data_IF_439422836032
#
_entry.id   IF_439422836032
#
_cell.length_a   1.000
_cell.length_b   1.000
_cell.length_c   1.000
_cell.angle_alpha   90.00
_cell.angle_beta   90.00
_cell.angle_gamma   90.00
#
_symmetry.space_group_name_H-M   'P 1'
#
loop_
_entity.id
_entity.type
_entity.pdbx_description
1 polymer ?
#
# COMPACT_ATOMS: atom_id res chain seq x y z
N UNK A 1 -6.18 -22.14 -51.05
CA UNK A 1 -6.75 -22.53 -52.25
C UNK A 1 -8.38 -21.45 -51.92
N UNK A 2 -8.70 -20.54 -51.79
CA UNK A 2 -10.37 -20.29 -51.96
C UNK A 2 -9.74 -18.04 -52.12
N UNK A 3 -10.56 -18.07 -52.96
CA UNK A 3 -10.45 -16.36 -53.50
C UNK A 3 -10.82 -15.11 -53.25
N UNK A 4 -10.36 -14.61 -52.94
CA UNK A 4 -11.35 -12.68 -53.06
C UNK A 4 -11.13 -12.56 -53.99
N UNK A 5 -13.02 -12.03 -54.40
CA UNK A 5 -13.23 -11.16 -55.33
C UNK A 5 -13.29 -9.76 -55.78
N UNK A 6 -12.54 -8.68 -56.46
CA UNK A 6 -12.37 -7.64 -56.93
C UNK A 6 -12.90 -6.29 -56.29
N UNK A 7 -11.80 -5.49 -56.19
CA UNK A 7 -11.88 -4.44 -56.10
C UNK A 7 -12.68 -4.27 -57.07
N UNK A 8 -13.63 -2.86 -57.56
CA UNK A 8 -13.88 -1.71 -58.57
C UNK A 8 -13.23 -0.53 -58.28
N UNK A 9 -12.71 -0.03 -59.25
CA UNK A 9 -12.62 1.30 -59.21
C UNK A 9 -13.46 2.87 -59.45
N UNK A 10 -13.59 3.58 -58.67
CA UNK A 10 -14.11 5.09 -59.19
C UNK A 10 -15.55 5.68 -58.83
N UNK A 11 -15.61 6.00 -57.82
CA UNK A 11 -16.88 7.04 -58.09
C UNK A 11 -15.58 8.50 -57.94
N UNK A 12 -16.02 8.96 -58.61
CA UNK A 12 -16.20 10.92 -58.83
C UNK A 12 -17.52 11.08 -58.43
N UNK A 13 -17.87 12.23 -57.72
CA UNK A 13 -19.42 12.77 -57.63
C UNK A 13 -19.01 13.96 -58.27
N UNK A 14 -20.34 13.32 -59.94
CA UNK A 14 -20.50 14.15 -61.05
C UNK A 14 -21.27 15.34 -60.25
N UNK A 15 -21.10 16.75 -60.40
CA UNK A 15 -21.86 17.56 -60.43
C UNK A 15 -23.87 17.27 -61.15
N UNK A 16 -24.45 17.15 -60.35
CA UNK A 16 -26.01 16.91 -61.17
C UNK A 16 -26.48 17.84 -60.30
N UNK A 17 -27.05 19.02 -60.45
CA UNK A 17 -27.86 19.95 -59.77
C UNK A 17 -29.51 19.13 -60.93
N UNK A 18 -30.44 18.42 -59.85
CA UNK A 18 -31.51 18.24 -60.58
C UNK A 18 -32.78 18.24 -58.94
N UNK A 19 -33.21 19.44 -59.58
CA UNK A 19 -34.22 19.82 -58.74
C UNK A 19 -35.17 18.77 -58.86
N UNK A 20 -35.47 18.38 -58.15
CA UNK A 20 -36.97 17.47 -57.76
C UNK A 20 -37.85 17.99 -56.21
N UNK A 21 -38.62 18.52 -56.50
CA UNK A 21 -39.93 18.95 -56.07
C UNK A 21 -40.52 18.28 -54.92
N UNK A 22 -39.98 18.22 -53.54
CA UNK A 22 -40.83 17.95 -52.41
C UNK A 22 -40.24 18.46 -51.22
N UNK A 23 -41.27 19.35 -50.81
CA UNK A 23 -41.06 19.80 -49.28
C UNK A 23 -39.91 19.61 -48.13
N UNK A 24 -38.60 19.51 -48.02
CA UNK A 24 -37.67 19.41 -47.16
C UNK A 24 -37.09 20.20 -47.39
N UNK A 25 -36.90 21.28 -46.08
CA UNK A 25 -36.47 22.88 -46.20
C UNK A 25 -34.75 22.53 -46.20
N UNK A 26 -34.13 22.26 -47.21
CA UNK A 26 -32.81 22.37 -47.85
C UNK A 26 -31.82 23.39 -46.15
N UNK A 27 -31.20 22.68 -45.52
CA UNK A 27 -30.80 23.94 -44.49
C UNK A 27 -29.06 24.80 -45.87
N UNK A 28 -30.06 25.49 -46.20
CA UNK A 28 -28.41 26.65 -46.91
C UNK A 28 -27.67 26.72 -46.23
N UNK A 29 -26.32 25.69 -46.53
CA UNK A 29 -25.09 26.02 -45.99
C UNK A 29 -24.45 27.61 -46.17
N UNK A 30 -24.61 28.67 -45.10
CA UNK A 30 -24.53 29.17 -45.31
C UNK A 30 -22.91 30.19 -45.04
N UNK A 31 -22.30 30.31 -45.96
CA UNK A 31 -20.90 30.45 -46.18
C UNK A 31 -20.47 32.23 -45.81
N UNK A 32 -19.90 32.64 -45.20
CA UNK A 32 -20.01 34.04 -45.02
C UNK A 32 -18.70 34.33 -43.86
N UNK A 33 -18.12 35.75 -44.13
CA UNK A 33 -17.05 36.07 -43.18
C UNK A 33 -17.40 35.68 -41.94
N UNK A 34 -16.79 34.80 -41.16
CA UNK A 34 -16.98 34.61 -39.64
C UNK A 34 -16.22 36.16 -39.04
N UNK A 35 -16.89 37.30 -38.66
CA UNK A 35 -16.55 38.40 -38.03
C UNK A 35 -17.30 38.66 -36.55
N UNK A 36 -16.89 39.43 -35.97
CA UNK A 36 -17.70 39.81 -34.30
C UNK A 36 -19.28 39.47 -34.84
N UNK A 37 -19.67 40.79 -35.39
CA UNK A 37 -21.35 41.22 -35.53
C UNK A 37 -21.88 39.67 -36.86
N UNK A 38 -21.38 39.10 -37.31
CA UNK A 38 -21.81 37.55 -37.77
C UNK A 38 -22.04 37.10 -37.09
N UNK A 39 -20.99 36.78 -36.11
CA UNK A 39 -21.10 35.83 -34.38
C UNK A 39 -22.02 36.03 -34.37
N UNK A 40 -22.33 37.54 -34.03
CA UNK A 40 -23.32 37.92 -32.90
C UNK A 40 -24.74 37.83 -33.45
N UNK A 41 -25.09 38.20 -34.68
CA UNK A 41 -26.41 38.37 -35.35
C UNK A 41 -26.51 37.06 -35.32
N UNK A 42 -25.97 35.62 -35.07
CA UNK A 42 -25.75 34.41 -35.17
C UNK A 42 -27.41 33.95 -34.95
N UNK A 43 -28.61 33.88 -34.83
CA UNK A 43 -29.80 33.24 -33.90
C UNK A 43 -29.84 31.63 -33.84
N UNK A 44 -30.19 31.32 -32.14
CA UNK A 44 -30.64 29.97 -32.23
C UNK A 44 -31.63 29.45 -33.24
N UNK A 45 -31.56 28.39 -34.18
CA UNK A 45 -32.49 27.28 -34.81
C UNK A 45 -33.36 26.36 -34.13
N UNK A 46 -34.21 25.54 -34.54
CA UNK A 46 -34.76 24.31 -34.08
C UNK A 46 -33.70 23.34 -33.85
N UNK A 47 -32.39 22.99 -34.52
CA UNK A 47 -31.41 22.02 -34.77
C UNK A 47 -29.97 22.86 -35.03
N UNK A 48 -29.23 22.51 -34.08
CA UNK A 48 -27.62 23.18 -33.96
C UNK A 48 -27.34 23.03 -35.85
N UNK A 49 -26.41 24.38 -36.42
CA UNK A 49 -26.32 24.69 -37.23
C UNK A 49 -24.99 25.49 -37.16
N UNK A 50 -24.19 25.03 -38.05
CA UNK A 50 -22.84 25.57 -38.84
C UNK A 50 -23.02 26.60 -39.90
N UNK A 51 -22.29 27.74 -39.61
CA UNK A 51 -21.99 29.08 -40.24
C UNK A 51 -20.42 28.56 -40.64
N UNK A 52 -20.19 28.45 -42.22
CA UNK A 52 -18.80 28.12 -42.48
C UNK A 52 -18.21 29.60 -42.44
N UNK A 53 -16.93 29.59 -42.65
CA UNK A 53 -15.98 30.69 -43.05
C UNK A 53 -15.75 30.54 -44.12
N UNK A 54 -15.68 32.14 -45.08
CA UNK A 54 -15.37 32.05 -46.50
C UNK A 54 -14.06 32.30 -46.60
N UNK A 55 -13.52 32.90 -45.22
CA UNK A 55 -11.81 32.90 -45.77
C UNK A 55 -11.18 31.81 -45.16
N UNK A 56 -11.49 31.15 -44.49
CA UNK A 56 -11.05 29.66 -44.25
C UNK A 56 -11.59 28.44 -44.40
N UNK A 57 -11.77 27.57 -45.48
CA UNK A 57 -12.18 26.31 -45.51
C UNK A 57 -12.20 25.57 -44.34
N UNK A 58 -13.18 24.55 -44.22
CA UNK A 58 -13.24 23.95 -43.03
C UNK A 58 -13.35 24.70 -41.57
N UNK A 59 -13.16 25.37 -41.27
CA UNK A 59 -13.58 26.70 -40.28
C UNK A 59 -14.97 27.07 -40.04
N UNK A 60 -15.67 26.67 -38.91
CA UNK A 60 -16.88 27.50 -38.88
C UNK A 60 -17.31 27.90 -37.49
N UNK A 61 -18.71 28.46 -37.30
CA UNK A 61 -19.63 28.69 -35.86
C UNK A 61 -20.53 27.81 -35.97
N UNK A 62 -20.39 26.85 -35.07
CA UNK A 62 -21.83 26.22 -34.94
C UNK A 62 -22.45 26.91 -33.39
N UNK A 63 -23.54 27.01 -34.07
CA UNK A 63 -24.71 27.57 -33.46
C UNK A 63 -25.53 26.24 -33.05
N UNK A 64 -25.77 26.27 -31.34
CA UNK A 64 -26.25 25.58 -30.68
C UNK A 64 -27.93 25.96 -30.70
N UNK A 65 -29.05 25.35 -30.66
CA UNK A 65 -30.53 25.21 -30.08
C UNK A 65 -30.41 26.23 -28.74
N UNK A 66 -29.59 26.13 -27.76
CA UNK A 66 -29.39 26.88 -26.41
C UNK A 66 -28.97 28.07 -26.67
N UNK A 67 -28.74 28.28 -27.75
CA UNK A 67 -27.75 29.92 -28.05
C UNK A 67 -26.37 30.05 -28.01
N UNK A 68 -25.84 29.21 -27.39
CA UNK A 68 -24.11 28.82 -27.22
C UNK A 68 -23.94 28.64 -28.92
N UNK A 69 -22.72 29.38 -28.50
CA UNK A 69 -21.89 29.05 -30.06
C UNK A 69 -20.14 28.92 -29.86
N UNK A 70 -19.62 28.06 -30.28
CA UNK A 70 -18.39 27.54 -30.79
C UNK A 70 -17.98 27.51 -31.95
N UNK A 71 -16.46 28.03 -31.54
CA UNK A 71 -15.81 27.38 -33.04
C UNK A 71 -15.41 26.00 -33.45
N UNK A 72 -15.57 25.74 -34.57
CA UNK A 72 -15.06 24.37 -35.13
C UNK A 72 -14.07 24.67 -36.29
N UNK A 73 -13.69 23.17 -36.51
CA UNK A 73 -12.93 22.94 -37.26
C UNK A 73 -13.69 21.78 -37.96
N UNK A 74 -13.51 21.36 -39.19
CA UNK A 74 -14.13 19.79 -39.59
C UNK A 74 -13.29 19.74 -40.89
N UNK A 75 -12.45 18.24 -40.67
CA UNK A 75 -11.35 17.86 -42.03
C UNK A 75 -11.77 16.49 -42.29
N UNK A 76 -11.44 15.96 -42.81
CA UNK A 76 -11.21 14.32 -43.00
C UNK A 76 -9.57 13.51 -43.33
N UNK A 77 -10.07 12.48 -42.20
CA UNK A 77 -8.24 11.64 -41.83
C UNK A 77 -8.56 10.59 -41.90
N UNK A 78 -8.17 9.62 -43.07
CA UNK A 78 -8.21 8.28 -43.12
C UNK A 78 -9.28 7.77 -43.25
N UNK A 79 -10.04 8.97 -44.01
CA UNK A 79 -10.98 8.53 -44.83
C UNK A 79 -12.88 9.04 -43.86
N UNK A 80 -12.30 8.99 -42.96
CA UNK A 80 -13.22 9.36 -41.88
C UNK A 80 -13.57 11.53 -41.43
N UNK A 81 -14.51 11.76 -41.71
CA UNK A 81 -14.78 13.17 -41.19
C UNK A 81 -14.67 13.35 -39.64
N UNK A 82 -13.90 13.87 -38.89
CA UNK A 82 -13.82 14.81 -37.89
C UNK A 82 -14.21 16.13 -37.73
N UNK A 83 -14.38 16.13 -36.66
CA UNK A 83 -14.78 17.74 -36.54
C UNK A 83 -13.99 18.22 -34.68
N UNK A 84 -13.39 19.16 -34.80
CA UNK A 84 -12.85 19.60 -33.26
C UNK A 84 -13.25 21.19 -33.51
N UNK A 85 -13.75 21.10 -31.74
CA UNK A 85 -14.23 22.29 -30.82
C UNK A 85 -13.25 23.09 -30.23
N UNK A 86 -12.94 24.41 -31.07
CA UNK A 86 -11.66 25.42 -31.06
C UNK A 86 -12.07 25.70 -29.29
N UNK A 87 -13.36 25.96 -28.88
CA UNK A 87 -13.41 27.26 -28.12
C UNK A 87 -14.92 27.66 -28.54
N UNK A 88 -15.28 28.37 -27.08
CA UNK A 88 -16.55 29.49 -26.96
C UNK A 88 -16.29 30.20 -27.86
N UNK A 89 -17.65 31.39 -28.11
CA UNK A 89 -17.38 32.44 -28.63
C UNK A 89 -17.52 33.42 -26.98
N UNK A 90 -17.22 34.05 -26.92
CA UNK A 90 -17.04 35.36 -25.61
C UNK A 90 -15.39 35.08 -24.89
N UNK A 91 -15.20 33.81 -25.40
CA UNK A 91 -14.04 33.38 -24.66
C UNK A 91 -12.68 33.50 -25.56
N UNK A 92 -13.22 33.32 -27.14
CA UNK A 92 -12.22 33.07 -28.30
C UNK A 92 -13.29 34.24 -29.29
N UNK A 93 -12.71 35.57 -29.60
CA UNK A 93 -12.49 35.82 -30.55
C UNK A 93 -13.13 35.35 -31.96
N UNK A 94 -13.13 35.65 -33.35
CA UNK A 94 -13.33 35.10 -34.57
C UNK A 94 -12.12 35.10 -35.36
N UNK A 95 -10.99 36.01 -34.84
CA UNK A 95 -10.03 35.93 -35.37
C UNK A 95 -8.75 34.85 -35.01
N UNK A 96 -8.98 35.00 -33.41
CA UNK A 96 -8.29 34.20 -32.86
C UNK A 96 -8.59 32.83 -33.10
N UNK A 97 -10.00 32.25 -32.81
CA UNK A 97 -10.71 31.29 -33.57
C UNK A 97 -9.96 30.56 -34.96
N UNK A 98 -9.74 31.69 -36.06
CA UNK A 98 -9.47 31.13 -37.20
C UNK A 98 -7.94 31.24 -36.90
N UNK A 99 -6.84 32.03 -36.76
CA UNK A 99 -6.16 31.59 -36.30
C UNK A 99 -5.29 30.38 -35.96
N UNK A 100 -6.56 30.04 -34.76
CA UNK A 100 -5.76 28.54 -34.30
C UNK A 100 -6.03 27.17 -35.17
N UNK A 101 -7.68 27.73 -36.29
CA UNK A 101 -8.12 26.71 -37.37
C UNK A 101 -6.66 26.74 -38.07
N UNK A 102 -6.21 28.01 -38.77
CA UNK A 102 -5.02 27.46 -39.47
C UNK A 102 -4.24 26.61 -39.29
N UNK A 103 -3.44 26.62 -37.62
CA UNK A 103 -2.81 25.89 -37.06
C UNK A 103 -3.24 24.32 -37.00
N UNK A 104 -3.84 24.37 -36.61
CA UNK A 104 -4.35 22.60 -36.05
C UNK A 104 -4.79 22.18 -37.91
N UNK A 105 -5.66 23.00 -38.67
CA UNK A 105 -5.42 22.04 -40.26
C UNK A 105 -4.04 22.32 -40.80
N UNK A 106 -3.49 22.98 -40.08
CA UNK A 106 -1.65 22.72 -40.73
C UNK A 106 -1.13 21.29 -40.64
N UNK A 107 -0.97 21.46 -38.90
CA UNK A 107 -1.04 19.61 -38.87
C UNK A 107 -1.94 18.42 -38.92
N UNK A 108 -2.89 18.79 -39.16
CA UNK A 108 -3.85 17.91 -40.18
C UNK A 108 -3.40 17.26 -41.45
N UNK A 109 -2.73 18.56 -42.10
CA UNK A 109 -2.01 18.16 -43.27
C UNK A 109 -0.58 17.73 -43.58
N UNK A 110 0.28 17.72 -42.18
CA UNK A 110 0.98 17.15 -41.46
C UNK A 110 0.70 15.71 -41.42
N UNK A 111 -0.37 15.72 -41.24
CA UNK A 111 -0.40 13.84 -41.02
C UNK A 111 -0.96 13.67 -39.61
N UNK A 112 -1.28 14.92 -38.74
CA UNK A 112 -2.04 14.53 -37.39
C UNK A 112 -3.28 14.55 -37.19
N UNK A 113 -3.67 13.98 -36.23
CA UNK A 113 -5.40 13.63 -35.55
C UNK A 113 -5.74 14.53 -35.10
N UNK A 114 -6.11 15.99 -34.20
CA UNK A 114 -5.89 16.45 -33.30
C UNK A 114 -7.05 16.26 -32.35
N UNK A 115 -8.38 15.84 -33.44
CA UNK A 115 -9.46 15.51 -32.78
C UNK A 115 -9.63 14.21 -32.01
N UNK A 116 -8.63 13.04 -32.82
CA UNK A 116 -8.41 12.04 -32.57
C UNK A 116 -7.94 12.09 -31.18
N UNK A 117 -6.50 12.32 -30.79
CA UNK A 117 -5.78 13.37 -29.60
C UNK A 117 -6.30 13.59 -28.73
N UNK A 118 -7.16 14.67 -28.86
CA UNK A 118 -7.99 15.37 -27.91
C UNK A 118 -9.00 14.11 -26.80
N UNK A 119 -9.12 13.14 -27.81
CA UNK A 119 -10.24 11.77 -27.60
C UNK A 119 -9.30 11.19 -26.96
N UNK A 120 -8.21 10.44 -27.00
CA UNK A 120 -7.28 9.97 -26.44
C UNK A 120 -6.91 10.40 -25.20
N UNK A 121 -6.56 11.59 -24.97
CA UNK A 121 -6.59 12.84 -24.13
C UNK A 121 -7.65 12.49 -22.84
N UNK A 122 -8.96 12.65 -23.60
CA UNK A 122 -10.52 12.20 -22.72
C UNK A 122 -10.31 10.98 -22.29
N UNK A 123 -9.71 9.94 -22.81
CA UNK A 123 -9.67 8.62 -22.56
C UNK A 123 -8.67 8.19 -21.86
N UNK A 124 -7.46 8.69 -21.62
CA UNK A 124 -6.56 8.21 -20.65
C UNK A 124 -6.59 8.08 -19.47
N UNK A 125 -6.34 7.09 -18.46
CA UNK A 125 -6.64 6.23 -17.96
C UNK A 125 -5.95 7.15 -16.75
N UNK A 126 -7.10 7.63 -15.63
CA UNK A 126 -6.67 8.33 -14.55
C UNK A 126 -5.82 7.76 -13.28
N UNK A 127 -5.57 8.06 -12.57
CA UNK A 127 -4.49 7.75 -11.58
C UNK A 127 -5.43 6.78 -10.73
N UNK A 128 -6.76 7.36 -10.53
CA UNK A 128 -8.06 6.74 -9.76
C UNK A 128 -8.33 5.58 -10.39
N UNK A 129 -7.82 4.97 -11.58
CA UNK A 129 -9.23 3.73 -12.45
C UNK A 129 -7.27 3.20 -12.30
N UNK A 130 -6.44 3.33 -12.53
CA UNK A 130 -5.83 2.91 -12.73
C UNK A 130 -5.25 1.94 -11.00
N UNK A 131 -5.60 2.73 -9.83
CA UNK A 131 -5.72 2.40 -8.22
C UNK A 131 -6.27 1.56 -8.21
N UNK A 132 -7.90 1.49 -8.82
CA UNK A 132 -8.61 0.51 -9.21
C UNK A 132 -8.78 -0.98 -9.71
N UNK A 133 -7.77 -0.97 -10.50
CA UNK A 133 -6.82 -2.06 -11.41
C UNK A 133 -6.00 -2.37 -10.71
N UNK A 134 -5.20 -2.18 -10.05
CA UNK A 134 -4.23 -2.09 -9.31
C UNK A 134 -4.63 -3.19 -7.91
N UNK A 135 -5.45 -2.78 -7.37
CA UNK A 135 -6.49 -3.27 -6.28
C UNK A 135 -7.29 -4.37 -6.60
N UNK A 136 -7.33 -4.05 -7.82
CA UNK A 136 -7.94 -6.21 -8.59
C UNK A 136 -7.01 -7.11 -8.83
N UNK A 137 -6.06 -6.44 -9.19
CA UNK A 137 -5.08 -7.19 -9.56
C UNK A 137 -4.20 -7.98 -8.27
N UNK A 138 -3.62 -6.99 -7.19
CA UNK A 138 -3.68 -7.28 -6.28
C UNK A 138 -4.53 -8.23 -5.59
N UNK A 139 -5.90 -8.16 -5.57
CA UNK A 139 -6.85 -9.22 -4.86
C UNK A 139 -6.67 -10.60 -5.60
N UNK A 140 -6.64 -10.15 -7.07
CA UNK A 140 -6.63 -11.89 -7.49
C UNK A 140 -5.20 -12.19 -7.36
N UNK A 141 -4.39 -11.81 -6.94
CA UNK A 141 -2.71 -11.84 -6.71
C UNK A 141 -1.75 -11.90 -7.71
N UNK A 142 -1.89 -11.46 -9.07
CA UNK A 142 -1.25 -11.16 -9.50
C UNK A 142 -0.51 -10.53 -9.52
N UNK A 143 -0.62 -9.21 -8.46
CA UNK A 143 0.89 -8.02 -8.15
C UNK A 143 1.50 -9.19 -7.29
N UNK A 144 2.83 -8.92 -7.47
CA UNK A 144 3.70 -9.99 -6.52
C UNK A 144 4.62 -8.87 -5.96
N UNK A 145 4.73 -9.49 -4.45
CA UNK A 145 5.94 -8.67 -3.65
C UNK A 145 6.76 -8.93 -3.60
N UNK A 146 7.95 -8.48 -2.47
CA UNK A 146 8.95 -8.88 -2.75
C UNK A 146 9.89 -10.36 -2.22
N UNK A 147 10.36 -11.05 -3.54
CA UNK A 147 10.59 -12.13 -3.80
C UNK A 147 9.50 -13.45 -4.47
N UNK A 148 8.77 -12.28 -5.15
CA UNK A 148 8.13 -13.31 -6.01
C UNK A 148 7.07 -13.94 -5.50
N UNK A 149 6.67 -13.79 -4.44
CA UNK A 149 5.11 -14.13 -3.77
C UNK A 149 4.37 -13.22 -3.29
N UNK A 150 3.28 -13.65 -3.54
CA UNK A 150 1.85 -12.85 -3.06
C UNK A 150 1.94 -12.66 -2.08
N UNK A 151 1.56 -10.70 -2.25
CA UNK A 151 1.84 -9.60 -0.61
C UNK A 151 0.46 -10.47 0.46
N UNK A 152 0.86 -10.38 1.33
CA UNK A 152 0.53 -10.94 2.58
C UNK A 152 -1.00 -10.08 2.80
N UNK A 153 -2.02 -10.41 3.20
CA UNK A 153 -3.79 -9.51 3.44
C UNK A 153 -3.10 -8.78 4.39
N UNK A 154 -2.65 -8.52 5.01
CA UNK A 154 -2.49 -6.79 6.14
C UNK A 154 -1.53 -6.01 5.46
N UNK A 155 -0.76 -6.37 4.49
CA UNK A 155 -0.14 -5.61 3.48
C UNK A 155 -0.70 -4.93 2.32
N UNK A 156 -2.06 -5.72 1.85
CA UNK A 156 -2.67 -5.64 0.62
C UNK A 156 -3.91 -4.67 1.41
N UNK A 157 -4.33 -4.67 2.98
CA UNK A 157 -5.45 -4.20 3.74
C UNK A 157 -4.71 -2.27 3.78
N UNK A 158 -3.35 -2.23 4.09
CA UNK A 158 -2.29 -1.34 4.44
C UNK A 158 -2.20 -0.28 2.81
N UNK A 159 -1.90 -0.93 2.37
CA UNK A 159 -1.48 -0.41 0.83
C UNK A 159 -3.30 0.11 0.29
N UNK A 160 -4.18 -0.45 0.24
CA UNK A 160 -5.45 -0.51 -0.14
C UNK A 160 -6.03 1.19 1.20
N UNK A 161 -5.80 1.58 2.06
CA UNK A 161 -5.74 1.98 2.99
C UNK A 161 -4.98 3.41 2.51
N UNK A 162 -3.75 3.42 1.89
CA UNK A 162 -3.28 4.34 1.59
C UNK A 162 -3.47 4.89 0.40
N UNK A 163 -3.93 3.95 -0.54
CA UNK A 163 -4.96 4.49 -1.85
C UNK A 163 -5.64 5.02 -1.99
N UNK A 164 -6.79 4.82 -0.68
CA UNK A 164 -8.14 5.56 -0.34
C UNK A 164 -7.86 6.77 0.45
N UNK A 165 -6.91 6.88 1.10
CA UNK A 165 -6.95 7.83 2.15
C UNK A 165 -6.00 9.08 1.51
N UNK A 166 -5.02 8.70 1.21
CA UNK A 166 -3.97 9.45 0.42
C UNK A 166 -3.89 10.23 -1.20
N UNK A 167 -3.76 8.63 -2.05
CA UNK A 167 -3.50 8.96 -3.16
C UNK A 167 -4.63 8.85 -4.17
N UNK A 168 -5.95 8.72 -3.81
CA UNK A 168 -6.95 8.95 -4.65
C UNK A 168 -7.66 10.87 -4.24
N UNK A 169 -7.62 10.87 -3.01
CA UNK A 169 -7.80 12.27 -3.09
C UNK A 169 -6.71 13.34 -3.34
N UNK A 170 -5.74 13.00 -3.69
CA UNK A 170 -4.45 14.27 -3.35
C UNK A 170 -4.42 14.16 -5.42
N UNK A 171 -5.07 12.55 -6.50
CA UNK A 171 -3.98 13.01 -7.09
C UNK A 171 -4.90 12.31 -8.27
N UNK A 172 -5.95 11.19 -7.70
CA UNK A 172 -7.06 10.48 -8.58
C UNK A 172 -7.87 11.05 -9.20
N UNK A 173 -7.80 12.04 -10.02
CA UNK A 173 -8.43 12.88 -11.16
C UNK A 173 -7.19 13.25 -12.36
N UNK A 174 -5.73 13.08 -11.44
CA UNK A 174 -5.04 13.59 -12.94
C UNK A 174 -4.71 12.53 -13.70
N UNK A 175 -4.66 12.07 -15.12
CA UNK A 175 -4.35 11.38 -15.59
C UNK A 175 -2.82 10.82 -15.51
N UNK A 176 -2.72 9.81 -15.59
CA UNK A 176 -1.13 8.67 -15.38
C UNK A 176 -0.54 9.38 -15.92
N UNK A 177 -0.28 9.54 -17.70
CA UNK A 177 0.67 9.74 -18.55
C UNK A 177 1.24 11.39 -17.95
N UNK A 178 0.40 12.31 -17.61
CA UNK A 178 0.63 13.64 -17.10
C UNK A 178 1.41 14.00 -15.73
N UNK A 179 1.47 12.75 -15.46
CA UNK A 179 2.04 12.80 -13.87
C UNK A 179 3.87 13.03 -14.13
N UNK A 180 4.10 14.60 -13.25
CA UNK A 180 5.45 14.84 -13.36
C UNK A 180 6.32 14.31 -12.10
N UNK A 181 7.42 14.36 -12.07
CA UNK A 181 8.38 14.21 -10.58
C UNK A 181 7.70 15.39 -9.89
N UNK A 182 7.36 16.96 -10.02
CA UNK A 182 7.28 17.44 -9.15
C UNK A 182 5.64 17.52 -8.57
N UNK A 183 4.56 17.00 -9.61
CA UNK A 183 3.69 16.38 -8.36
C UNK A 183 3.76 15.41 -7.35
N UNK A 184 5.27 14.35 -7.95
CA UNK A 184 5.20 13.07 -7.00
C UNK A 184 5.99 13.73 -5.65
N UNK A 185 6.86 15.07 -5.45
CA UNK A 185 7.21 16.06 -4.77
C UNK A 185 5.99 16.69 -3.84
N UNK A 186 5.20 17.17 -4.52
CA UNK A 186 4.41 18.14 -4.17
C UNK A 186 3.18 17.19 -3.23
N UNK A 187 2.95 16.09 -3.74
CA UNK A 187 2.03 14.86 -2.87
C UNK A 187 3.10 14.51 -1.40
N UNK A 188 3.96 13.72 -1.77
CA UNK A 188 5.05 13.84 -0.38
C UNK A 188 4.47 14.94 0.48
N UNK A 189 5.06 16.50 0.20
CA UNK A 189 4.76 17.26 1.08
C UNK A 189 3.22 17.68 1.70
N UNK A 190 2.47 17.21 0.48
CA UNK A 190 1.08 17.37 0.92
C UNK A 190 0.79 16.66 1.97
N UNK A 191 0.97 15.05 2.41
CA UNK A 191 0.79 14.09 3.06
C UNK A 191 1.77 14.35 4.54
N UNK A 192 2.68 15.15 4.09
CA UNK A 192 3.50 15.54 5.29
C UNK A 192 2.92 16.61 6.31
N UNK A 193 2.43 17.40 5.62
CA UNK A 193 1.71 18.60 6.20
C UNK A 193 -0.13 17.97 6.95
N UNK A 194 0.03 17.09 6.40
CA UNK A 194 -1.47 16.18 7.15
C UNK A 194 -2.76 16.99 6.29
N UNK A 195 -2.65 17.18 4.97
CA UNK A 195 -3.63 17.85 3.57
C UNK A 195 -4.84 16.58 3.91
N UNK A 196 -4.26 15.45 3.73
CA UNK A 196 -4.82 14.36 3.52
C UNK A 196 -5.29 13.80 5.30
N UNK A 197 -5.48 14.60 5.95
CA UNK A 197 -5.74 14.29 7.70
C UNK A 197 -7.62 13.72 7.43
N UNK A 198 -8.33 12.64 7.99
CA UNK A 198 -9.66 12.42 7.78
C UNK A 198 -9.44 11.46 9.00
N UNK A 199 -10.69 11.75 9.46
CA UNK A 199 -11.28 10.70 10.98
C UNK A 199 -12.39 10.23 10.22
N UNK A 200 -12.62 8.92 10.11
CA UNK A 200 -13.68 7.97 9.29
C UNK A 200 -14.35 7.06 10.48
N UNK A 201 -15.43 7.58 10.70
CA UNK A 201 -15.99 5.86 11.16
C UNK A 201 -15.96 4.87 10.53
N UNK A 202 -15.90 3.16 11.26
CA UNK A 202 -15.32 2.25 10.49
C UNK A 202 -16.83 1.46 10.81
N UNK A 203 -16.92 0.31 10.22
CA UNK A 203 -18.14 -0.67 10.39
C UNK A 203 -17.84 -1.23 11.55
N UNK A 204 -16.59 -1.28 12.12
CA UNK A 204 -16.55 -1.82 13.84
C UNK A 204 -17.37 -1.17 14.33
N UNK A 205 -17.86 -1.71 15.62
CA UNK A 205 -18.70 -1.09 16.88
C UNK A 205 -17.78 -0.25 17.34
N UNK A 206 -17.86 0.93 17.36
CA UNK A 206 -17.14 2.51 18.21
C UNK A 206 -15.47 2.10 17.25
N UNK A 207 -15.84 1.82 16.30
CA UNK A 207 -14.24 1.53 15.36
C UNK A 207 -14.17 3.17 14.67
N UNK A 208 -12.82 4.31 14.70
CA UNK A 208 -12.64 5.13 14.40
C UNK A 208 -11.39 5.07 13.32
N UNK A 209 -11.33 5.26 12.16
CA UNK A 209 -10.21 5.58 11.23
C UNK A 209 -9.39 6.63 11.21
N UNK A 210 -8.39 7.12 11.76
CA UNK A 210 -7.24 8.02 12.11
C UNK A 210 -6.39 8.20 11.04
N UNK A 211 -6.62 9.13 10.05
CA UNK A 211 -5.86 9.56 9.28
C UNK A 211 -4.97 11.03 9.47
N UNK A 212 -3.45 11.00 10.05
CA UNK A 212 -2.48 12.04 10.37
C UNK A 212 -2.24 12.42 9.27
N UNK A 213 -1.57 11.53 8.34
CA UNK A 213 -0.14 11.95 7.48
C UNK A 213 1.29 11.78 8.29
N UNK A 214 2.28 12.86 8.10
CA UNK A 214 3.66 13.09 8.57
C UNK A 214 4.69 12.52 7.75
N UNK A 215 6.09 12.61 7.56
CA UNK A 215 7.16 11.77 7.23
C UNK A 215 7.26 10.46 7.42
N UNK A 216 6.56 9.74 8.16
CA UNK A 216 6.58 8.03 7.88
C UNK A 216 5.77 7.67 6.76
N UNK A 217 4.39 8.37 6.92
CA UNK A 217 3.10 7.50 5.76
C UNK A 217 3.85 8.56 4.32
N UNK A 218 3.88 9.82 4.47
CA UNK A 218 4.58 10.11 3.10
C UNK A 218 5.62 9.72 2.66
N UNK A 219 6.59 8.72 3.31
CA UNK A 219 7.35 8.31 2.42
C UNK A 219 7.07 6.64 1.77
N UNK A 220 6.43 6.09 2.67
CA UNK A 220 5.64 4.86 2.68
C UNK A 220 4.34 5.01 1.25
N UNK A 221 3.91 6.09 1.43
CA UNK A 221 2.56 6.29 0.71
C UNK A 221 3.45 6.19 -0.88
N UNK A 222 4.47 7.45 -0.73
CA UNK A 222 5.54 7.64 -2.25
C UNK A 222 5.60 6.10 -2.59
N UNK A 223 6.33 5.12 -1.83
CA UNK A 223 7.04 4.00 -2.31
C UNK A 223 6.27 3.12 -2.83
N UNK A 224 4.48 3.13 -2.55
CA UNK A 224 3.47 2.95 -3.10
C UNK A 224 3.13 3.21 -4.20
N UNK A 225 3.21 4.41 -4.69
CA UNK A 225 2.73 4.94 -5.85
C UNK A 225 4.18 4.55 -6.64
N UNK A 226 5.26 4.73 -6.36
CA UNK A 226 6.58 4.12 -6.88
C UNK A 226 5.95 2.54 -7.39
N UNK A 227 5.37 1.93 -6.83
CA UNK A 227 5.00 0.38 -7.07
C UNK A 227 3.79 0.65 -8.25
N UNK A 228 2.90 1.42 -8.12
CA UNK A 228 1.42 1.69 -8.73
C UNK A 228 2.45 2.16 -9.89
N UNK A 229 3.01 2.87 -10.05
CA UNK A 229 3.32 3.78 -11.72
C UNK A 229 4.46 2.66 -12.28
N UNK A 230 5.61 1.83 -11.78
CA UNK A 230 6.15 0.62 -12.30
C UNK A 230 4.72 -0.30 -12.71
N UNK A 231 3.98 -0.70 -12.06
CA UNK A 231 2.70 -1.60 -12.57
C UNK A 231 2.17 -0.38 -13.70
N UNK A 232 2.28 0.68 -14.12
CA UNK A 232 1.75 1.24 -15.30
C UNK A 232 2.47 1.20 -16.38
N UNK A 233 3.81 0.99 -16.63
CA UNK A 233 4.55 0.65 -17.28
C UNK A 233 4.55 -0.24 -17.31
N UNK A 234 4.81 -1.44 -16.67
CA UNK A 234 4.04 -3.13 -17.23
C UNK A 234 2.79 -3.02 -18.48
N UNK A 235 1.58 -2.24 -17.74
CA UNK A 235 0.46 -1.96 -18.65
C UNK A 235 0.58 -1.19 -20.30
N UNK A 236 1.62 -0.44 -20.04
CA UNK A 236 2.06 0.43 -21.42
C UNK A 236 1.70 1.78 -21.64
N UNK A 237 1.01 2.21 -20.56
CA UNK A 237 0.38 3.29 -19.89
C UNK A 237 1.46 4.57 -19.70
N UNK A 238 2.67 4.60 -19.23
CA UNK A 238 3.80 5.30 -19.52
C UNK A 238 5.18 4.56 -19.62
N UNK A 239 5.92 5.56 -19.71
CA UNK A 239 7.81 4.57 -20.11
C UNK A 239 8.14 4.92 -19.24
N UNK A 240 7.92 5.99 -18.04
CA UNK A 240 9.32 6.58 -16.89
C UNK A 240 8.51 6.62 -15.71
N UNK A 241 8.86 6.02 -14.40
CA UNK A 241 8.31 6.67 -13.37
C UNK A 241 8.66 7.70 -12.80
N UNK A 242 7.69 8.41 -12.70
CA UNK A 242 8.50 9.86 -12.23
C UNK A 242 8.51 10.31 -10.24
N UNK A 243 8.39 8.74 -9.72
CA UNK A 243 8.95 8.54 -8.55
C UNK A 243 10.51 8.44 -8.01
N UNK A 244 10.74 7.92 -9.04
CA UNK A 244 12.52 7.54 -9.36
C UNK A 244 13.72 8.95 -9.02
N UNK A 245 14.29 8.79 -8.12
CA UNK A 245 15.53 9.63 -7.81
C UNK A 245 14.50 10.59 -6.33
N UNK A 246 13.54 10.78 -6.25
CA UNK A 246 13.03 11.86 -4.86
C UNK A 246 13.37 11.29 -3.79
N UNK A 247 14.36 12.33 -3.36
CA UNK A 247 14.81 12.14 -2.21
C UNK A 247 13.62 12.06 -0.73
N UNK A 248 13.63 10.96 0.09
CA UNK A 248 13.12 10.75 0.71
C UNK A 248 13.09 11.42 2.02
N UNK A 249 12.38 11.77 2.84
CA UNK A 249 12.97 11.92 4.55
C UNK A 249 13.40 10.75 5.01
N UNK A 250 14.80 11.08 5.92
CA UNK A 250 15.34 10.16 6.69
C UNK A 250 14.46 10.27 8.32
N UNK A 251 14.55 8.95 8.62
CA UNK A 251 13.68 8.72 9.98
C UNK A 251 14.71 8.80 11.13
N UNK A 252 14.35 9.34 12.22
CA UNK A 252 14.84 9.03 13.24
C UNK A 252 15.14 7.84 13.66
N UNK A 253 16.13 6.77 13.61
CA UNK A 253 15.89 5.66 14.61
C UNK A 253 15.57 5.88 16.18
N UNK A 254 14.30 5.27 16.57
CA UNK A 254 14.25 5.07 18.24
C UNK A 254 15.11 4.08 18.19
N UNK A 255 16.05 4.53 19.66
CA UNK A 255 17.07 3.85 20.40
C UNK A 255 16.73 3.69 21.36
N UNK A 256 15.38 3.61 21.55
CA UNK A 256 14.81 3.16 23.47
C UNK A 256 14.73 1.70 23.35
N UNK A 257 15.42 1.77 24.48
CA UNK A 257 15.46 0.06 25.47
C UNK A 257 15.37 0.57 26.93
N UNK A 258 14.67 -0.33 27.98
CA UNK A 258 14.39 -0.25 28.92
C UNK A 258 16.02 -0.42 30.07
N UNK A 259 15.69 0.13 30.77
CA UNK A 259 17.04 -0.21 31.72
C UNK A 259 16.73 -1.19 32.88
N UNK A 260 17.42 -1.52 33.88
CA UNK A 260 17.00 -2.65 34.65
C UNK A 260 16.02 -1.87 36.06
N UNK A 261 16.28 -0.49 36.08
CA UNK A 261 15.50 -0.11 37.33
C UNK A 261 13.78 0.06 35.70
N UNK A 262 13.99 -0.07 34.84
CA UNK A 262 12.50 0.07 33.75
C UNK A 262 11.78 -1.24 34.04
N UNK A 263 12.92 -2.37 33.78
CA UNK A 263 12.29 -3.34 34.18
C UNK A 263 11.75 -3.70 35.33
N UNK A 264 11.74 -3.37 36.16
CA UNK A 264 11.94 -3.81 37.93
C UNK A 264 10.22 -2.61 37.98
N UNK A 265 10.17 -1.38 37.19
CA UNK A 265 8.69 -0.71 37.14
C UNK A 265 7.98 -2.10 36.51
N UNK A 266 8.14 -2.23 35.37
CA UNK A 266 6.94 -2.70 34.41
C UNK A 266 6.53 -3.81 34.65
N UNK A 267 7.49 -4.56 35.85
CA UNK A 267 7.20 -5.75 36.92
C UNK A 267 6.23 -5.64 37.51
N UNK A 268 6.14 -4.85 38.52
CA UNK A 268 5.30 -3.95 39.34
C UNK A 268 3.79 -3.87 38.68
N UNK A 269 4.14 -2.79 37.62
CA UNK A 269 3.02 -2.59 36.82
C UNK A 269 1.99 -4.00 36.32
N UNK A 270 2.88 -5.11 35.89
CA UNK A 270 2.12 -6.49 35.19
C UNK A 270 1.37 -7.03 36.72
N UNK A 271 2.29 -7.20 37.70
CA UNK A 271 1.81 -7.79 38.79
C UNK A 271 0.17 -7.01 39.66
N UNK A 272 0.41 -5.53 39.64
CA UNK A 272 -0.81 -4.89 40.13
C UNK A 272 -1.88 -5.23 39.00
N UNK A 273 -1.65 -5.11 37.89
CA UNK A 273 -2.53 -5.68 36.95
C UNK A 273 -3.42 -7.16 36.83
N UNK A 274 -2.02 -7.64 37.11
CA UNK A 274 -2.45 -9.29 37.21
C UNK A 274 -3.95 -9.56 37.99
N UNK A 275 -3.68 -8.45 39.11
CA UNK A 275 -5.17 -8.50 40.39
C UNK A 275 -6.45 -8.10 39.13
N UNK A 276 -6.34 -7.43 38.35
CA UNK A 276 -7.65 -6.76 37.96
C UNK A 276 -7.74 -8.28 36.34
N UNK A 277 -8.98 -9.34 36.38
CA UNK A 277 -9.32 -9.76 35.57
C UNK A 277 -9.63 -8.97 33.89
N UNK A 278 -9.79 -8.25 33.94
CA UNK A 278 -9.65 -7.11 32.63
C UNK A 278 -8.30 -6.89 32.25
N UNK A 279 -7.46 -7.05 32.48
CA UNK A 279 -6.26 -6.99 31.82
C UNK A 279 -5.48 -8.68 31.15
N UNK A 280 -6.34 -9.83 31.73
CA UNK A 280 -6.00 -11.12 31.43
C UNK A 280 -6.48 -11.52 29.56
N UNK A 281 -5.63 -11.48 28.85
CA UNK A 281 -4.21 -12.33 28.95
C UNK A 281 -3.15 -11.10 28.63
N UNK A 282 -3.08 -10.30 28.57
CA UNK A 282 -2.78 -8.75 28.09
C UNK A 282 -1.49 -8.44 29.35
N UNK A 283 -1.22 -9.10 30.04
CA UNK A 283 0.17 -9.03 31.25
C UNK A 283 1.12 -10.04 30.46
N UNK A 284 0.31 -11.11 30.55
CA UNK A 284 1.20 -12.55 30.17
C UNK A 284 1.65 -12.76 28.79
N UNK A 285 1.08 -11.71 27.75
CA UNK A 285 1.77 -11.65 26.54
C UNK A 285 2.71 -10.51 26.28
N UNK A 286 2.58 -9.23 27.52
CA UNK A 286 4.22 -8.49 27.58
C UNK A 286 5.13 -9.01 28.63
N UNK A 287 4.63 -10.09 29.17
CA UNK A 287 5.53 -10.95 29.66
C UNK A 287 6.50 -11.52 28.74
N UNK A 288 5.62 -12.28 27.96
CA UNK A 288 6.11 -12.93 27.11
C UNK A 288 7.29 -12.57 26.09
N UNK A 289 6.58 -11.20 25.60
CA UNK A 289 7.41 -10.34 24.52
C UNK A 289 8.74 -9.97 25.18
N UNK A 290 8.90 -9.65 26.66
CA UNK A 290 10.00 -9.12 27.21
C UNK A 290 11.01 -10.39 27.11
N UNK A 291 10.49 -11.40 27.79
CA UNK A 291 11.10 -12.76 28.07
C UNK A 291 11.81 -13.58 26.85
N UNK A 292 10.52 -12.92 25.59
CA UNK A 292 11.69 -14.04 23.98
C UNK A 292 11.83 -13.13 23.26
N UNK A 293 11.78 -11.75 23.25
CA UNK A 293 12.25 -10.89 22.46
C UNK A 293 10.94 -11.15 20.76
N UNK A 294 10.20 -11.83 21.06
CA UNK A 294 9.53 -11.80 19.93
C UNK A 294 8.89 -10.93 19.49
N UNK A 295 7.92 -11.05 18.02
CA UNK A 295 7.52 -9.86 17.77
C UNK A 295 5.91 -10.38 18.39
N UNK A 296 5.54 -8.84 18.82
CA UNK A 296 3.87 -8.99 19.25
C UNK A 296 3.23 -9.66 18.78
N UNK A 297 2.58 -9.87 17.08
CA UNK A 297 2.13 -11.05 16.20
C UNK A 297 2.54 -11.84 16.60
N UNK A 298 3.32 -12.43 16.85
CA UNK A 298 4.29 -13.78 17.11
C UNK A 298 4.08 -14.67 18.00
N UNK A 299 3.28 -13.82 19.73
CA UNK A 299 2.97 -13.71 20.86
C UNK A 299 1.71 -14.01 20.78
N UNK A 300 0.77 -12.94 20.13
CA UNK A 300 -0.69 -12.59 20.64
C UNK A 300 -1.48 -14.02 19.65
N UNK A 301 -0.13 -14.15 18.02
CA UNK A 301 -1.30 -15.20 17.57
C UNK A 301 -0.67 -16.78 17.40
N UNK A 302 0.25 -17.01 19.11
CA UNK A 302 0.60 -18.43 19.16
C UNK A 302 -0.42 -19.48 19.61
N UNK A 303 -0.08 -20.20 18.70
CA UNK A 303 -0.92 -22.13 18.63
C UNK A 303 -0.13 -22.73 19.43
N UNK A 304 -0.70 -23.59 20.39
CA UNK A 304 -0.05 -24.83 20.81
C UNK A 304 0.61 -25.67 20.12
N UNK A 305 0.02 -26.01 18.74
CA UNK A 305 0.92 -26.59 17.94
C UNK A 305 2.39 -25.93 17.69
N UNK A 306 2.31 -24.97 17.60
CA UNK A 306 3.74 -24.14 17.27
C UNK A 306 4.54 -23.97 18.52
N UNK A 307 4.49 -24.48 19.85
CA UNK A 307 4.91 -24.77 21.34
C UNK A 307 5.68 -26.16 21.15
N UNK A 308 6.77 -26.38 21.28
CA UNK A 308 7.62 -27.43 21.44
C UNK A 308 8.21 -27.11 22.74
N UNK A 309 7.69 -27.68 23.68
CA UNK A 309 8.36 -27.82 25.10
C UNK A 309 9.36 -28.66 25.75
N UNK A 310 9.25 -29.77 24.87
CA UNK A 310 10.56 -30.55 24.96
C UNK A 310 12.27 -30.33 24.36
N UNK A 311 11.43 -29.22 22.61
CA UNK A 311 12.67 -28.60 21.81
C UNK A 311 13.08 -27.51 22.75
N UNK A 312 12.48 -26.55 23.75
CA UNK A 312 12.40 -25.40 24.37
C UNK A 312 12.41 -24.35 23.13
N UNK A 313 11.49 -24.50 22.37
CA UNK A 313 11.24 -23.80 21.23
C UNK A 313 9.97 -23.52 20.51
N UNK A 314 9.58 -22.47 20.22
CA UNK A 314 8.34 -21.83 19.51
C UNK A 314 9.15 -22.58 17.70
N UNK A 315 7.82 -22.88 17.10
CA UNK A 315 7.83 -23.47 15.64
C UNK A 315 7.20 -22.84 14.81
N UNK A 316 7.56 -21.33 14.76
CA UNK A 316 6.41 -20.13 14.20
C UNK A 316 6.56 -20.92 12.32
N UNK A 317 4.89 -21.14 12.36
CA UNK A 317 5.13 -21.63 10.72
C UNK A 317 4.69 -20.33 9.78
N UNK A 318 4.30 -19.21 10.42
CA UNK A 318 4.03 -17.86 9.76
C UNK A 318 4.55 -16.56 10.41
N UNK A 319 5.83 -16.48 10.44
CA UNK A 319 6.74 -15.48 10.29
C UNK A 319 6.85 -14.14 9.43
N UNK A 320 6.99 -13.23 9.47
CA UNK A 320 7.15 -12.44 8.68
C UNK A 320 7.90 -12.06 7.96
N UNK A 321 9.18 -13.71 8.01
CA UNK A 321 10.19 -13.51 7.21
C UNK A 321 10.23 -15.43 6.82
N UNK A 322 8.67 -15.73 7.28
CA UNK A 322 8.55 -17.35 6.70
C UNK A 322 8.85 -18.06 8.26
N UNK A 323 8.50 -19.52 7.51
CA UNK A 323 9.05 -20.48 8.81
C UNK A 323 10.21 -20.17 9.56
N UNK A 324 9.82 -19.81 11.10
CA UNK A 324 11.19 -19.44 11.68
C UNK A 324 11.31 -20.09 13.00
N UNK A 325 11.87 -20.70 13.60
CA UNK A 325 11.85 -21.41 15.41
C UNK A 325 13.04 -20.41 16.36
N UNK A 326 12.13 -20.33 17.32
CA UNK A 326 12.81 -19.59 18.04
C UNK A 326 13.10 -19.70 19.44
N UNK A 327 14.56 -20.00 19.93
CA UNK A 327 14.49 -20.56 21.16
C UNK A 327 13.80 -19.78 22.54
N UNK A 328 13.56 -20.67 23.79
CA UNK A 328 12.95 -20.14 24.27
C UNK A 328 13.48 -20.42 25.73
N UNK A 329 13.79 -19.28 26.70
CA UNK A 329 14.14 -20.03 27.98
C UNK A 329 13.56 -20.23 29.01
N UNK A 330 14.14 -20.62 30.20
CA UNK A 330 13.61 -21.74 31.18
C UNK A 330 12.10 -20.89 31.67
N UNK A 331 12.01 -19.71 32.35
CA UNK A 331 11.09 -19.18 32.35
C UNK A 331 9.60 -18.87 31.57
N UNK A 332 10.17 -19.00 29.97
CA UNK A 332 8.87 -19.20 29.18
C UNK A 332 8.85 -20.17 29.09
N UNK A 333 9.33 -20.97 29.22
CA UNK A 333 9.06 -22.81 28.91
C UNK A 333 7.92 -22.93 30.88
N UNK A 334 8.34 -22.72 31.68
CA UNK A 334 7.42 -23.00 32.79
C UNK A 334 6.40 -22.47 32.91
N UNK A 335 6.27 -21.17 32.12
CA UNK A 335 4.85 -20.37 31.76
C UNK A 335 4.25 -21.31 31.15
N UNK A 336 4.88 -21.76 29.82
CA UNK A 336 3.60 -22.35 29.38
C UNK A 336 3.45 -23.88 29.34
N UNK A 337 4.30 -24.74 30.03
CA UNK A 337 3.96 -25.49 31.11
C UNK A 337 2.13 -25.32 31.92
N UNK A 338 2.56 -24.72 32.63
CA UNK A 338 1.57 -24.00 33.48
C UNK A 338 0.31 -23.65 32.46
N UNK A 339 0.30 -22.98 31.42
CA UNK A 339 -0.86 -22.41 30.82
C UNK A 339 -1.28 -23.68 30.01
N UNK A 340 -0.44 -24.66 29.51
CA UNK A 340 -0.86 -26.27 29.04
C UNK A 340 -1.81 -26.68 29.89
N UNK A 341 -1.63 -27.14 31.06
CA UNK A 341 -2.32 -27.55 32.23
C UNK A 341 -4.16 -27.19 31.75
N UNK A 342 -4.12 -25.53 31.68
CA UNK A 342 -5.96 -25.31 31.74
C UNK A 342 -6.33 -24.67 30.06
N UNK A 343 -5.07 -24.76 28.78
CA UNK A 343 -5.87 -24.75 27.55
C UNK A 343 -6.85 -25.54 27.37
N UNK A 344 -7.91 -24.44 26.85
CA UNK A 344 -9.20 -25.29 26.46
C UNK A 344 -9.19 -25.09 24.94
N UNK A 345 -8.42 -24.09 24.02
CA UNK A 345 -8.58 -24.14 22.52
C UNK A 345 -7.31 -24.12 22.19
N UNK A 346 -7.33 -24.04 20.66
CA UNK A 346 -5.38 -23.68 19.78
C UNK A 346 -4.89 -22.87 20.13
N UNK A 347 -5.52 -21.51 20.92
CA UNK A 347 -4.15 -20.67 20.86
C UNK A 347 -4.07 -20.81 22.55
N UNK A 348 -2.44 -20.14 22.56
CA UNK A 348 -2.06 -19.88 24.10
C UNK A 348 -2.79 -18.32 24.22
N UNK A 349 -3.20 -17.48 24.19
CA UNK A 349 -3.69 -16.44 24.55
C UNK A 349 -4.94 -16.35 23.33
N UNK A 350 -5.92 -17.38 24.41
CA UNK A 350 -7.41 -17.10 23.41
C UNK A 350 -8.43 -16.15 23.65
N UNK A 351 -9.23 -15.31 22.80
CA UNK A 351 -10.15 -14.20 22.59
C UNK A 351 -11.38 -14.73 23.26
N UNK A 352 -12.01 -13.69 22.99
CA UNK A 352 -13.31 -14.14 23.51
C UNK A 352 -14.36 -14.68 22.41
N UNK A 353 -14.90 -15.75 22.87
CA UNK A 353 -15.82 -16.44 21.74
C UNK A 353 -15.15 -17.36 21.16
N UNK A 354 -15.39 -17.50 19.70
CA UNK A 354 -14.35 -18.57 18.82
C UNK A 354 -13.12 -18.65 18.92
N UNK A 355 -12.78 -19.82 18.70
CA UNK A 355 -11.38 -19.93 18.74
C UNK A 355 -10.18 -19.13 17.50
N UNK A 356 -10.23 -18.29 18.43
CA UNK A 356 -9.00 -17.11 17.98
C UNK A 356 -8.35 -16.73 18.66
N UNK A 357 -7.18 -15.81 18.43
CA UNK A 357 -6.27 -15.11 19.07
C UNK A 357 -7.13 -13.51 20.17
N UNK A 358 -6.34 -13.31 21.08
CA UNK A 358 -6.90 -12.42 21.92
C UNK A 358 -6.70 -10.83 20.90
N UNK A 359 -7.76 -9.83 21.15
CA UNK A 359 -7.99 -8.79 20.48
C UNK A 359 -7.75 -7.61 20.79
N UNK A 360 -7.83 -7.67 22.06
CA UNK A 360 -8.14 -6.61 23.33
C UNK A 360 -6.43 -5.87 23.46
N UNK A 361 -5.08 -6.57 22.98
CA UNK A 361 -4.13 -5.82 23.46
C UNK A 361 -3.82 -4.43 23.25
N UNK A 362 -4.31 -3.78 22.01
CA UNK A 362 -3.70 -2.40 21.85
C UNK A 362 -4.75 -1.74 22.96
N UNK A 363 -6.24 -2.33 23.38
CA UNK A 363 -6.38 -1.29 24.14
C UNK A 363 -6.31 -1.40 25.47
N UNK A 364 -5.76 -2.25 25.56
CA UNK A 364 -5.34 -3.06 27.34
C UNK A 364 -3.61 -2.70 27.59
N UNK A 365 -3.02 -2.03 26.72
CA UNK A 365 -1.60 -1.81 26.14
C UNK A 365 -1.77 -0.43 26.58
N UNK A 366 -2.07 0.53 25.86
CA UNK A 366 -2.33 1.77 25.78
C UNK A 366 -3.39 2.07 27.28
N UNK A 367 -4.52 1.07 27.96
CA UNK A 367 -5.15 1.57 29.42
C UNK A 367 -3.45 1.11 30.44
N UNK A 368 -2.73 0.46 30.39
CA UNK A 368 -1.34 0.35 31.38
C UNK A 368 -0.64 1.13 31.12
N UNK A 369 -0.45 1.42 30.28
CA UNK A 369 0.79 2.60 29.92
C UNK A 369 0.35 3.91 29.98
N UNK A 370 -0.50 4.17 29.45
CA UNK A 370 -1.01 5.99 29.74
C UNK A 370 -0.77 6.25 31.12
N UNK A 371 -0.08 7.46 31.14
CA UNK A 371 0.22 8.41 32.86
C UNK A 371 1.19 7.45 33.70
N UNK A 372 1.22 6.17 33.00
CA UNK A 372 2.36 5.78 33.76
C UNK A 372 4.11 6.14 33.39
N UNK A 373 4.84 5.47 34.38
CA UNK A 373 6.41 5.88 33.91
C UNK A 373 7.31 5.71 33.09
N UNK A 374 6.35 4.20 31.95
CA UNK A 374 6.92 3.81 30.96
C UNK A 374 5.83 4.32 29.90
N UNK A 375 4.81 5.48 29.92
CA UNK A 375 4.08 5.94 29.09
C UNK A 375 5.28 6.43 27.67
N UNK A 376 4.69 5.65 26.45
CA UNK A 376 5.52 5.81 25.36
C UNK A 376 5.99 4.64 24.64
N UNK A 377 6.40 3.79 25.39
CA UNK A 377 7.09 2.12 25.44
C UNK A 377 6.31 1.66 24.05
N UNK A 378 6.72 0.36 23.61
CA UNK A 378 5.99 0.33 22.56
C UNK A 378 6.46 -1.74 22.70
N UNK A 379 5.70 -2.86 22.51
CA UNK A 379 6.05 -4.06 22.50
C UNK A 379 7.10 -3.92 21.48
N UNK A 380 7.28 -3.31 20.36
CA UNK A 380 8.58 -3.13 19.89
C UNK A 380 10.00 -3.03 20.46
N UNK A 381 9.67 -2.05 21.33
CA UNK A 381 10.84 -1.38 22.53
C UNK A 381 11.05 -2.62 23.57
N UNK A 382 10.16 -3.86 23.78
CA UNK A 382 10.39 -4.76 24.53
C UNK A 382 11.59 -5.71 24.27
N UNK A 383 11.26 -5.62 22.65
CA UNK A 383 11.78 -6.60 21.66
C UNK A 383 13.70 -6.14 21.45
N UNK A 384 13.38 -4.89 21.24
CA UNK A 384 14.55 -4.27 21.34
C UNK A 384 15.40 -4.16 22.77
N UNK A 385 14.85 -3.96 23.74
CA UNK A 385 15.29 -4.52 25.09
C UNK A 385 16.21 -5.49 25.16
N UNK A 386 15.43 -6.73 24.54
CA UNK A 386 15.51 -8.24 25.10
C UNK A 386 17.28 -8.33 24.44
N UNK A 387 16.75 -7.52 23.03
CA UNK A 387 18.42 -7.78 21.77
C UNK A 387 19.54 -7.30 22.85
N UNK A 388 19.22 -5.80 22.92
CA UNK A 388 20.40 -4.82 24.30
C UNK A 388 21.24 -6.00 25.87
N UNK A 389 19.85 -6.47 26.39
CA UNK A 389 20.17 -7.31 27.31
C UNK A 389 21.14 -8.50 26.96
N UNK A 390 20.62 -9.09 25.94
CA UNK A 390 21.49 -9.93 25.24
C UNK A 390 23.05 -9.54 24.60
N UNK A 391 23.11 -8.39 24.43
CA UNK A 391 24.64 -7.76 23.79
C UNK A 391 25.26 -7.48 25.60
N UNK A 392 24.83 -6.97 26.47
CA UNK A 392 25.45 -6.22 27.60
C UNK A 392 25.35 -8.11 28.80
N UNK A 393 25.07 -8.85 28.25
CA UNK A 393 25.45 -10.41 28.68
C UNK A 393 26.65 -10.40 27.93
N UNK A 394 27.10 -10.54 26.79
CA UNK A 394 27.83 -10.62 25.61
C UNK A 394 28.06 -11.55 24.69
N UNK A 395 26.76 -11.82 24.36
CA UNK A 395 26.29 -12.66 23.55
C UNK A 395 26.53 -11.71 22.33
N UNK A 396 27.00 -12.64 21.17
CA UNK A 396 27.53 -11.99 20.04
C UNK A 396 26.00 -11.37 19.07
N UNK A 397 26.08 -10.56 18.12
CA UNK A 397 24.76 -9.63 17.13
C UNK A 397 24.32 -11.73 16.36
N UNK A 398 25.19 -12.43 16.20
CA UNK A 398 24.72 -13.43 15.45
C UNK A 398 23.72 -14.19 16.25
N UNK A 399 23.48 -14.76 17.44
CA UNK A 399 23.30 -15.32 18.30
C UNK A 399 22.18 -14.41 18.79
N UNK A 400 21.88 -13.47 19.01
CA UNK A 400 20.63 -12.12 19.16
C UNK A 400 19.81 -12.74 17.63
N UNK A 401 20.13 -12.34 17.10
CA UNK A 401 19.44 -12.31 15.71
C UNK A 401 19.02 -13.32 15.42
N UNK A 402 19.73 -14.75 16.03
CA UNK A 402 18.93 -15.95 15.80
C UNK A 402 17.84 -15.66 16.52
N UNK A 403 18.06 -15.95 17.82
CA UNK A 403 17.22 -15.90 18.77
C UNK A 403 15.87 -15.07 18.51
N UNK A 404 16.63 -13.84 18.07
CA UNK A 404 15.25 -12.97 17.20
C UNK A 404 14.52 -13.29 15.99
N UNK A 405 15.40 -14.46 15.23
CA UNK A 405 14.62 -14.87 14.26
C UNK A 405 14.62 -13.91 13.13
N UNK A 406 15.45 -13.49 12.47
CA UNK A 406 15.90 -12.42 11.80
C UNK A 406 16.50 -13.27 10.82
N UNK A 407 16.32 -12.98 9.43
CA UNK A 407 16.04 -13.67 8.32
C UNK A 407 17.31 -13.94 7.96
N UNK A 408 18.03 -14.69 7.25
CA UNK A 408 19.30 -14.88 7.08
C UNK A 408 19.53 -14.00 5.70
N UNK A 409 20.97 -13.26 6.42
CA UNK A 409 21.63 -11.88 5.20
C UNK A 409 23.04 -12.47 5.52
N UNK A 410 23.49 -13.39 5.95
CA UNK A 410 24.58 -13.67 5.91
C UNK A 410 25.21 -15.13 5.48
N UNK A 411 26.26 -15.40 4.84
CA UNK A 411 26.74 -17.09 4.52
C UNK A 411 26.76 -17.97 5.42
N UNK A 412 26.95 -17.32 6.58
CA UNK A 412 27.23 -17.90 8.04
C UNK A 412 25.76 -18.12 8.49
N UNK A 413 24.82 -17.53 7.83
CA UNK A 413 23.50 -17.96 8.24
C UNK A 413 23.02 -19.31 8.19
N UNK A 414 23.36 -20.01 7.02
CA UNK A 414 22.96 -21.04 5.91
C UNK A 414 23.67 -22.01 7.04
N UNK A 415 24.73 -21.60 7.74
CA UNK A 415 24.99 -23.39 8.51
C UNK A 415 24.51 -23.30 10.21
N UNK A 416 23.44 -22.53 10.16
CA UNK A 416 22.87 -22.69 11.98
C UNK A 416 21.45 -22.88 11.22
N UNK A 417 21.48 -24.24 10.80
CA UNK A 417 20.37 -25.20 11.08
C UNK A 417 19.75 -26.54 12.16
N UNK A 418 20.32 -25.82 12.93
CA UNK A 418 20.50 -26.74 14.21
C UNK A 418 19.94 -25.61 15.07
N UNK A 419 19.32 -26.06 16.24
CA UNK A 419 19.02 -25.03 17.40
C UNK A 419 20.37 -25.70 18.37
N UNK A 420 21.06 -24.84 18.37
CA UNK A 420 22.38 -25.13 18.95
C UNK A 420 22.24 -25.24 20.70
N UNK A 421 22.75 -25.97 21.32
CA UNK A 421 22.83 -25.54 22.79
C UNK A 421 22.92 -24.35 23.80
N UNK A 422 23.81 -23.63 22.28
CA UNK A 422 24.28 -22.24 22.74
C UNK A 422 23.06 -21.37 22.36
N UNK A 423 22.43 -21.79 21.53
CA UNK A 423 21.01 -20.83 21.62
C UNK A 423 19.91 -21.14 22.89
N UNK A 424 20.20 -22.26 23.09
CA UNK A 424 19.14 -22.62 24.33
C UNK A 424 19.65 -21.84 25.45
N UNK A 425 21.14 -22.09 25.99
CA UNK A 425 21.58 -21.49 27.27
C UNK A 425 21.69 -19.64 26.81
N UNK A 426 21.86 -19.29 25.90
CA UNK A 426 21.37 -17.74 25.41
C UNK A 426 19.96 -17.30 26.26
N UNK A 427 19.16 -17.86 25.23
CA UNK A 427 17.88 -17.80 25.78
C UNK A 427 17.17 -17.83 27.28
N UNK A 428 18.14 -19.12 27.70
CA UNK A 428 18.19 -18.97 29.08
C UNK A 428 18.66 -17.78 29.94
N UNK A 429 19.94 -17.71 29.61
CA UNK A 429 20.58 -16.70 30.37
C UNK A 429 19.36 -15.12 30.01
N UNK A 430 19.33 -14.65 29.29
CA UNK A 430 18.42 -13.41 28.73
C UNK A 430 17.41 -13.48 29.52
N UNK A 431 16.38 -14.78 29.22
CA UNK A 431 15.05 -14.85 30.20
C UNK A 431 15.10 -15.09 31.12
N UNK A 432 16.03 -15.52 31.82
CA UNK A 432 16.20 -15.45 33.75
C UNK A 432 16.65 -14.55 34.46
N UNK A 433 17.76 -13.26 33.20
CA UNK A 433 18.15 -12.37 33.71
C UNK A 433 16.82 -11.20 33.85
N UNK A 434 16.03 -10.72 32.77
CA UNK A 434 15.06 -10.33 32.38
C UNK A 434 13.64 -10.83 33.31
N UNK A 435 13.54 -11.97 34.00
CA UNK A 435 12.38 -12.09 34.59
C UNK A 435 13.04 -12.06 36.16
N UNK A 436 14.75 -12.41 36.39
CA UNK A 436 14.75 -11.64 37.86
C UNK A 436 14.69 -10.30 38.25
N UNK A 437 14.87 -9.52 36.66
CA UNK A 437 14.59 -7.86 36.92
C UNK A 437 12.85 -7.37 37.18
N UNK A 438 12.00 -8.63 36.25
CA UNK A 438 10.68 -8.22 36.41
C UNK A 438 10.43 -8.87 37.76
N UNK A 439 10.67 -9.60 38.36
CA UNK A 439 10.14 -10.12 39.64
C UNK A 439 10.92 -9.74 40.89
N UNK A 440 12.21 -8.49 40.86
CA UNK A 440 12.43 -8.18 41.91
C UNK A 440 13.63 -8.93 42.61
N UNK A 441 14.37 -10.28 41.55
CA UNK A 441 14.77 -11.11 42.31
C UNK A 441 16.10 -11.38 41.91
N UNK A 442 17.34 -11.76 42.90
CA UNK A 442 18.59 -11.82 42.10
C UNK A 442 18.49 -13.21 41.11
N UNK A 443 19.11 -12.70 40.23
CA UNK A 443 19.48 -13.42 39.32
C UNK A 443 20.93 -14.49 39.73
N UNK A 444 20.25 -15.75 39.59
CA UNK A 444 21.85 -16.60 40.01
C UNK A 444 21.86 -17.29 38.87
N UNK A 445 23.53 -17.41 38.08
CA UNK A 445 24.17 -18.17 36.70
C UNK A 445 23.65 -19.51 37.01
N UNK A 446 24.07 -19.92 38.39
CA UNK A 446 24.38 -21.58 38.46
C UNK A 446 22.90 -22.39 38.23
N UNK A 447 21.54 -21.88 38.40
CA UNK A 447 20.54 -22.99 38.26
C UNK A 447 20.58 -23.70 37.19
N UNK A 448 21.01 -22.83 35.94
CA UNK A 448 20.64 -22.92 34.46
C UNK A 448 21.44 -24.59 34.13
N UNK A 449 22.37 -24.80 34.68
CA UNK A 449 23.50 -25.87 34.21
C UNK A 449 22.92 -27.46 34.03
N UNK A 450 22.12 -27.39 35.17
CA UNK A 450 21.52 -29.12 35.07
C UNK A 450 20.19 -29.11 34.12
N UNK A 451 19.47 -28.14 34.24
CA UNK A 451 18.24 -28.54 33.03
C UNK A 451 19.21 -28.60 31.54
N UNK A 452 19.98 -28.10 31.50
CA UNK A 452 20.58 -27.90 30.11
C UNK A 452 20.76 -29.38 29.55
N UNK A 453 21.44 -30.19 29.97
CA UNK A 453 21.70 -31.64 29.92
C UNK A 453 20.45 -32.27 29.45
N UNK A 454 19.58 -32.16 30.24
CA UNK A 454 18.30 -32.71 29.73
C UNK A 454 17.83 -32.56 28.55
N UNK A 455 17.84 -31.04 28.21
CA UNK A 455 17.15 -30.73 27.15
C UNK A 455 17.94 -30.78 25.70
N UNK A 456 19.20 -30.87 26.19
CA UNK A 456 20.42 -31.28 25.17
C UNK A 456 19.89 -32.63 24.82
N UNK A 457 19.50 -33.48 25.90
CA UNK A 457 19.59 -35.31 25.38
C UNK A 457 17.82 -34.87 24.13
N UNK A 458 16.83 -34.25 24.81
CA UNK A 458 15.92 -34.21 24.22
C UNK A 458 15.63 -33.57 22.80
N UNK A 459 16.70 -32.93 22.56
CA UNK A 459 16.92 -31.85 21.34
C UNK A 459 17.52 -33.03 20.15
N UNK A 460 18.31 -33.52 20.99
CA UNK A 460 19.45 -34.65 20.05
C UNK A 460 18.70 -35.96 19.49
N UNK A 461 17.68 -36.19 20.38
CA UNK A 461 16.73 -37.41 20.02
C UNK A 461 15.43 -37.20 19.12
N UNK A 462 15.07 -35.66 19.12
CA UNK A 462 14.01 -35.13 18.03
C UNK A 462 15.20 -34.70 17.13
N UNK A 463 16.50 -34.62 16.99
CA UNK A 463 16.97 -34.03 15.80
C UNK A 463 16.91 -35.56 15.15
N UNK A 464 17.61 -37.08 15.61
CA UNK A 464 17.67 -37.91 15.22
C UNK A 464 16.70 -38.68 14.77
N UNK A 465 15.40 -38.68 15.35
CA UNK A 465 13.84 -38.89 15.39
C UNK A 465 13.80 -38.54 13.55
N UNK A 466 14.10 -36.99 13.24
CA UNK A 466 13.54 -36.26 12.59
C UNK A 466 14.61 -36.64 11.07
N UNK A 467 15.37 -36.86 11.29
CA UNK A 467 16.83 -37.56 10.47
C UNK A 467 16.50 -38.77 9.55
N UNK A 468 15.83 -39.66 10.62
CA UNK A 468 15.80 -41.19 10.59
C UNK A 468 13.83 -41.38 9.84
N UNK A 469 13.23 -40.26 9.15
CA UNK A 469 12.13 -40.17 8.95
C UNK A 469 11.95 -39.81 7.87
N UNK A 470 13.08 -38.77 7.50
CA UNK A 470 13.18 -38.16 5.81
C UNK A 470 14.34 -38.71 4.91
#
# INVERSE_FOLDING_TARGET
>A
MLAYPNLRPGFLPSDDTTVTQNGALETEIAVVKLTKRTVEAAKPQVKDYIIWDEELPSFGLRVYRSGKRSYVIQYRQRGRARRLTLGLHGVWTAELARREAKAQLGRVAGGDDPAEERLEDHRAMTMKELCRRYIQDLDDGLILGKGGRPKKQSTIDTDIGRIKRHIIPLIGTRRVKDLTRADMVKIMRDIMAGRSRIIVKTKKLRGKSIVRGGPGTATRTLGLIGGILSYAIDLGIIEHNPTHGIKKPKYKVRERRLTEAEYGILGSMLRDAQTQEKFWPTTDIIRQIALTGCRRGEIINLKWCDVDLDGSCLRLSESKEGRSIRPIGLPVVEFLEAQRQTATGSFVFPGFGEDNAFGGFPNHWNALFSGSPLEGITAHVLRHSFASMGNDLGFTEITIAALLGHAKGSITSRYIHVLDATLITAADMIAGYVSALLNGTNFQRGSFALDRTARKSAMSEFIAERAAGS
#
